data_IF_937987762936
#
_entry.id   IF_937987762936
#
_cell.length_a   1.000
_cell.length_b   1.000
_cell.length_c   1.000
_cell.angle_alpha   90.00
_cell.angle_beta   90.00
_cell.angle_gamma   90.00
#
_symmetry.space_group_name_H-M   'P 1'
#
loop_
_entity.id
_entity.type
_entity.pdbx_description
1 polymer ?
#
# COMPACT_ATOMS: atom_id res chain seq x y z
N UNK A 1 7.02 36.34 20.94
CA UNK A 1 7.49 36.03 22.19
C UNK A 1 8.64 36.80 22.94
N UNK A 2 8.71 38.37 23.73
CA UNK A 2 9.74 39.23 23.87
C UNK A 2 10.84 38.51 24.44
N UNK A 3 11.76 38.01 23.65
CA UNK A 3 13.14 37.31 24.31
C UNK A 3 14.02 37.82 25.34
N UNK A 4 13.77 37.66 26.86
CA UNK A 4 14.27 37.82 28.05
C UNK A 4 15.72 38.05 27.43
N UNK A 5 16.32 38.88 28.13
CA UNK A 5 18.09 39.57 27.61
C UNK A 5 18.45 38.45 28.95
N UNK A 6 20.09 37.92 28.70
CA UNK A 6 20.05 37.29 29.41
C UNK A 6 21.37 38.01 30.16
N UNK A 7 20.37 38.40 31.47
CA UNK A 7 21.81 39.34 32.54
C UNK A 7 22.90 38.56 32.50
N UNK A 8 24.28 38.91 31.88
CA UNK A 8 25.49 38.20 32.65
C UNK A 8 26.02 39.09 33.51
N UNK A 9 26.49 38.14 34.45
CA UNK A 9 27.05 38.84 35.75
C UNK A 9 27.77 39.03 35.29
N UNK A 10 27.72 41.12 36.09
CA UNK A 10 28.34 42.28 36.28
C UNK A 10 29.65 42.07 36.79
N UNK A 11 29.65 41.01 37.99
CA UNK A 11 31.14 40.81 37.96
C UNK A 11 32.44 40.18 37.68
N UNK A 12 32.35 39.56 36.59
CA UNK A 12 33.11 39.28 35.90
C UNK A 12 34.25 40.43 35.08
N UNK A 13 33.60 41.00 34.25
CA UNK A 13 33.78 42.52 33.77
C UNK A 13 34.31 43.03 34.74
N UNK A 14 34.07 43.00 36.11
CA UNK A 14 34.84 44.29 37.30
C UNK A 14 36.29 43.39 37.13
N UNK A 15 36.57 42.07 37.55
CA UNK A 15 37.75 41.52 37.67
C UNK A 15 38.61 41.98 36.58
N UNK A 16 38.87 42.07 35.18
CA UNK A 16 39.46 42.52 34.34
C UNK A 16 40.13 43.89 34.32
N UNK A 17 38.48 44.52 34.74
CA UNK A 17 39.15 46.33 34.53
C UNK A 17 40.03 46.60 36.25
N UNK A 18 39.78 45.66 37.51
CA UNK A 18 40.07 45.55 38.65
C UNK A 18 41.53 45.31 38.33
N UNK A 19 42.29 43.87 38.00
CA UNK A 19 43.50 44.04 37.99
C UNK A 19 44.66 44.96 36.53
N UNK A 20 44.17 45.76 35.78
CA UNK A 20 44.07 46.00 35.46
C UNK A 20 45.11 47.86 36.12
N UNK A 21 43.75 48.26 37.03
CA UNK A 21 43.51 49.33 38.01
C UNK A 21 44.84 48.86 38.66
N UNK A 22 45.07 47.80 39.30
CA UNK A 22 45.92 47.26 40.34
C UNK A 22 46.84 47.65 39.79
N UNK A 23 47.59 47.23 38.70
CA UNK A 23 48.62 47.09 37.87
C UNK A 23 48.94 48.64 37.65
N UNK A 24 48.36 49.73 37.26
CA UNK A 24 48.57 50.86 36.60
C UNK A 24 48.33 51.81 38.61
N UNK A 25 47.77 51.36 39.34
CA UNK A 25 47.88 52.20 40.19
C UNK A 25 49.39 51.27 40.98
N UNK A 26 49.86 50.13 40.87
CA UNK A 26 51.01 49.67 41.58
C UNK A 26 52.50 50.95 40.65
N UNK A 27 52.38 50.63 39.59
CA UNK A 27 52.89 51.34 38.97
C UNK A 27 53.30 53.05 39.35
N UNK A 28 52.66 53.63 39.39
CA UNK A 28 52.34 55.19 39.47
C UNK A 28 52.88 55.23 41.05
N UNK A 29 52.80 54.30 42.04
CA UNK A 29 52.71 54.10 43.43
C UNK A 29 54.53 54.03 43.63
N UNK A 30 55.03 53.35 42.74
CA UNK A 30 56.47 52.89 42.41
C UNK A 30 57.58 53.61 42.04
N UNK A 31 56.81 55.07 41.12
CA UNK A 31 57.44 55.90 40.70
C UNK A 31 58.38 56.76 41.55
N UNK A 32 57.56 56.60 42.75
CA UNK A 32 58.05 57.23 44.62
C UNK A 32 59.30 56.43 44.74
N UNK A 33 59.41 55.64 44.80
CA UNK A 33 60.43 54.93 45.34
C UNK A 33 61.17 54.61 43.83
N UNK A 34 61.54 55.33 43.59
CA UNK A 34 63.21 55.03 42.46
C UNK A 34 64.31 55.08 43.27
N UNK A 35 65.36 53.86 42.89
CA UNK A 35 66.60 54.16 43.96
C UNK A 35 66.77 52.64 44.21
N UNK A 36 65.35 52.29 44.87
CA UNK A 36 66.03 51.07 45.67
C UNK A 36 65.47 49.69 45.07
N UNK A 37 66.85 48.98 45.01
CA UNK A 37 66.25 47.25 44.68
C UNK A 37 65.21 46.86 44.14
N UNK A 38 64.13 47.26 45.71
CA UNK A 38 62.97 46.61 45.12
C UNK A 38 62.41 47.38 44.92
N UNK A 39 62.07 48.39 44.84
CA UNK A 39 61.46 49.70 44.43
C UNK A 39 61.72 49.35 42.50
N UNK A 40 63.12 48.91 41.89
CA UNK A 40 63.04 48.66 40.37
C UNK A 40 62.55 47.74 39.94
N UNK A 41 62.71 46.58 41.06
CA UNK A 41 61.91 45.12 40.83
C UNK A 41 60.90 45.27 40.54
N UNK A 42 59.79 46.14 41.55
CA UNK A 42 58.72 46.17 41.43
C UNK A 42 57.61 46.75 40.43
N UNK A 43 58.63 48.18 40.29
CA UNK A 43 58.33 49.19 39.21
C UNK A 43 58.50 48.40 37.64
N UNK A 44 59.30 47.65 37.29
CA UNK A 44 59.44 46.73 36.45
C UNK A 44 58.56 45.90 35.86
N UNK A 45 58.17 44.71 37.37
CA UNK A 45 56.72 43.93 37.60
C UNK A 45 55.43 44.91 37.16
N UNK A 46 55.22 45.95 37.74
CA UNK A 46 53.83 46.75 37.29
C UNK A 46 53.94 47.47 35.86
N UNK A 47 55.03 47.82 35.47
CA UNK A 47 54.99 48.53 33.74
C UNK A 47 54.82 47.13 33.32
N UNK A 48 55.43 46.05 33.08
CA UNK A 48 55.53 45.14 32.31
C UNK A 48 54.00 44.23 32.61
N UNK A 49 53.41 44.08 33.40
CA UNK A 49 52.08 43.82 33.83
C UNK A 49 51.16 44.42 33.41
N UNK A 50 51.26 46.10 33.58
CA UNK A 50 50.04 46.98 32.56
C UNK A 50 50.12 46.82 31.08
N UNK A 51 51.41 46.81 30.73
CA UNK A 51 51.87 46.98 28.96
C UNK A 51 50.90 45.42 28.66
N UNK A 52 51.22 44.29 29.45
CA UNK A 52 50.60 42.85 29.43
C UNK A 52 49.32 43.34 29.23
N UNK A 53 48.58 43.58 30.81
CA UNK A 53 47.14 43.97 30.50
C UNK A 53 46.54 44.62 29.72
N UNK A 54 47.32 45.80 28.89
CA UNK A 54 46.64 46.55 28.32
C UNK A 54 46.95 45.96 26.56
N UNK A 55 47.80 45.23 26.00
CA UNK A 55 48.44 44.51 24.75
C UNK A 55 46.81 43.63 24.93
N UNK A 56 46.61 42.45 25.72
CA UNK A 56 45.57 41.81 26.17
C UNK A 56 43.67 42.62 25.87
N UNK A 57 44.19 43.45 26.56
CA UNK A 57 42.84 44.93 26.07
C UNK A 57 42.95 44.91 25.50
N UNK A 58 43.80 44.82 24.25
CA UNK A 58 43.84 45.64 22.86
C UNK A 58 43.68 44.27 21.98
N UNK A 59 43.43 43.02 22.00
CA UNK A 59 43.47 41.92 21.43
C UNK A 59 42.73 41.67 21.65
N UNK A 60 41.77 41.04 22.66
CA UNK A 60 40.17 41.06 23.10
C UNK A 60 39.52 42.12 22.27
N UNK A 61 39.69 43.41 22.75
CA UNK A 61 38.66 44.35 21.90
C UNK A 61 38.58 44.36 20.29
N UNK A 62 39.58 44.59 19.79
CA UNK A 62 40.40 44.25 18.31
C UNK A 62 39.78 42.94 18.03
N UNK A 63 39.65 41.82 18.46
CA UNK A 63 38.71 40.68 17.91
C UNK A 63 37.12 41.04 17.64
N UNK A 64 36.61 41.73 18.70
CA UNK A 64 34.68 41.84 18.38
C UNK A 64 34.92 43.35 18.00
N UNK A 65 35.20 44.39 18.13
CA UNK A 65 35.05 45.46 17.86
C UNK A 65 36.37 46.73 17.79
N UNK A 66 36.32 47.82 16.97
CA UNK A 66 37.51 49.01 17.14
C UNK A 66 37.82 49.24 18.72
N UNK A 67 39.27 49.06 18.91
CA UNK A 67 39.27 49.78 20.31
C UNK A 67 38.98 51.17 19.88
N UNK A 68 38.75 51.76 21.30
CA UNK A 68 38.19 52.80 21.36
C UNK A 68 37.42 53.69 20.16
N UNK A 69 36.68 52.89 19.53
CA UNK A 69 36.04 53.14 18.22
C UNK A 69 36.56 53.94 17.00
N UNK A 70 37.89 54.14 16.77
CA UNK A 70 38.98 54.35 15.91
C UNK A 70 38.89 53.06 14.97
N UNK A 71 38.91 53.16 13.55
CA UNK A 71 39.12 52.09 12.30
C UNK A 71 40.43 51.92 12.37
N UNK A 72 41.09 51.07 13.50
CA UNK A 72 42.02 51.06 13.40
C UNK A 72 42.37 49.25 12.45
N UNK A 73 43.62 49.64 11.08
CA UNK A 73 43.39 48.33 10.20
C UNK A 73 43.78 46.84 11.25
N UNK A 74 43.13 45.98 10.67
CA UNK A 74 43.18 44.59 11.33
C UNK A 74 42.74 44.94 12.37
N UNK A 75 41.23 45.33 13.01
CA UNK A 75 40.41 44.99 13.96
C UNK A 75 39.62 44.84 13.91
N UNK A 76 37.97 44.58 14.58
CA UNK A 76 37.15 44.18 14.49
C UNK A 76 36.91 42.47 13.40
N UNK A 77 37.79 41.64 14.04
CA UNK A 77 38.32 40.48 13.12
C UNK A 77 37.03 39.46 13.00
N UNK A 78 36.11 39.37 14.08
CA UNK A 78 35.10 38.14 13.71
C UNK A 78 34.27 38.90 13.12
N UNK A 79 33.66 40.75 13.08
CA UNK A 79 32.16 41.07 12.40
C UNK A 79 32.92 41.16 10.97
N UNK A 80 34.31 41.72 11.18
CA UNK A 80 34.91 41.65 9.15
C UNK A 80 34.84 40.45 8.32
N UNK A 81 35.21 39.09 9.46
CA UNK A 81 35.02 37.33 8.88
C UNK A 81 33.76 36.35 8.82
N UNK A 82 32.73 37.43 9.03
CA UNK A 82 31.45 36.99 9.22
C UNK A 82 30.98 36.04 8.25
N UNK A 83 30.94 36.38 7.48
CA UNK A 83 30.50 35.65 5.91
C UNK A 83 31.62 34.30 5.88
N UNK A 84 32.73 34.34 6.31
CA UNK A 84 33.69 32.86 6.35
C UNK A 84 33.30 32.24 7.49
N UNK A 85 32.94 32.76 8.55
CA UNK A 85 32.45 31.85 10.51
C UNK A 85 31.22 31.16 9.98
N UNK A 86 30.41 32.06 9.31
CA UNK A 86 29.22 31.56 9.29
C UNK A 86 29.05 30.37 7.92
N UNK A 87 29.67 30.65 7.11
CA UNK A 87 29.94 29.16 5.89
C UNK A 87 30.70 28.33 6.31
N UNK A 88 31.62 28.30 7.08
CA UNK A 88 32.21 27.51 7.89
C UNK A 88 31.68 26.75 9.15
N UNK A 89 30.83 26.96 9.55
CA UNK A 89 29.67 27.27 10.89
C UNK A 89 28.91 26.13 9.99
N UNK A 90 28.72 26.34 9.08
CA UNK A 90 27.21 25.91 7.94
C UNK A 90 27.67 24.46 7.94
N UNK A 91 28.85 24.51 7.19
CA UNK A 91 29.35 23.12 6.58
C UNK A 91 29.77 22.50 7.55
N UNK A 92 30.26 22.21 8.69
CA UNK A 92 30.69 21.90 9.80
C UNK A 92 28.89 21.03 10.32
N UNK A 93 28.14 22.12 10.54
CA UNK A 93 27.34 21.51 11.26
C UNK A 93 26.54 20.23 9.87
N UNK A 94 26.65 20.65 8.44
CA UNK A 94 25.97 19.73 7.21
C UNK A 94 26.74 18.41 6.83
N UNK A 95 28.36 18.71 7.00
CA UNK A 95 29.29 17.63 6.75
C UNK A 95 30.04 16.68 8.16
N UNK A 96 29.73 17.63 9.25
CA UNK A 96 30.38 16.74 10.20
C UNK A 96 29.63 16.10 11.58
N UNK A 97 28.36 16.97 11.70
CA UNK A 97 28.30 16.92 12.64
C UNK A 97 26.33 16.10 12.49
N UNK A 98 25.65 16.73 11.19
CA UNK A 98 24.71 16.28 11.50
C UNK A 98 24.68 15.42 9.68
N UNK A 99 26.02 14.37 9.62
CA UNK A 99 26.53 14.06 8.52
C UNK A 99 25.74 12.78 8.16
N UNK A 100 25.37 12.90 6.74
CA UNK A 100 23.87 11.86 6.73
C UNK A 100 24.40 9.93 7.31
N UNK A 101 25.87 10.08 7.13
CA UNK A 101 25.67 9.06 8.27
C UNK A 101 25.34 8.92 9.96
N UNK A 102 25.63 10.03 10.44
CA UNK A 102 25.13 10.40 11.90
C UNK A 102 23.74 10.43 11.93
N UNK A 103 22.93 10.71 10.97
CA UNK A 103 21.48 11.10 10.90
C UNK A 103 20.95 9.62 10.75
N UNK A 104 21.32 8.59 9.67
CA UNK A 104 21.40 7.34 9.91
C UNK A 104 21.36 6.25 11.04
N UNK A 105 22.24 6.78 11.84
CA UNK A 105 22.63 6.00 12.79
C UNK A 105 21.51 5.92 13.37
N UNK A 106 21.50 7.78 13.74
CA UNK A 106 20.20 8.23 14.99
C UNK A 106 18.73 7.64 14.61
N UNK A 107 18.27 7.92 13.58
CA UNK A 107 17.24 7.22 12.76
C UNK A 107 16.85 5.27 13.16
N UNK A 108 18.10 4.68 13.17
CA UNK A 108 18.27 3.38 13.63
C UNK A 108 17.89 3.00 14.60
N UNK A 109 18.48 4.12 15.94
CA UNK A 109 18.03 3.87 17.39
C UNK A 109 16.53 4.23 17.50
N UNK A 110 15.91 4.67 16.61
CA UNK A 110 13.85 4.96 17.12
C UNK A 110 13.56 3.97 16.78
N UNK A 111 12.75 3.66 17.69
CA UNK A 111 11.78 2.11 17.16
C UNK A 111 10.47 2.87 17.07
N UNK A 112 10.09 3.20 15.61
CA UNK A 112 9.29 4.02 15.35
C UNK A 112 7.62 3.33 15.13
N UNK A 113 8.05 1.81 15.07
CA UNK A 113 6.26 1.07 15.62
C UNK A 113 6.19 1.18 17.14
N UNK A 114 6.77 0.91 18.07
CA UNK A 114 6.63 1.33 19.37
C UNK A 114 5.75 2.52 19.55
N UNK A 115 6.47 3.65 19.13
CA UNK A 115 5.55 4.44 19.06
C UNK A 115 4.45 4.99 18.18
N UNK A 116 4.53 4.51 17.23
CA UNK A 116 3.31 4.67 15.80
C UNK A 116 1.97 4.17 16.52
N UNK A 117 2.27 2.49 16.87
CA UNK A 117 1.09 1.47 17.20
C UNK A 117 0.10 1.65 18.13
N UNK A 118 0.45 2.64 19.61
CA UNK A 118 -0.14 2.89 20.61
C UNK A 118 -1.05 4.44 20.46
N UNK A 119 -0.37 5.66 18.82
CA UNK A 119 -0.85 5.93 19.00
C UNK A 119 -2.23 6.05 17.86
N UNK A 120 -1.51 5.31 16.68
CA UNK A 120 -2.73 4.35 15.50
C UNK A 120 -3.90 3.62 16.52
N UNK A 121 -3.51 3.00 17.19
CA UNK A 121 -4.85 2.50 18.15
C UNK A 121 -5.89 3.02 18.88
N UNK A 122 -4.95 4.08 19.93
CA UNK A 122 -6.07 5.51 20.06
C UNK A 122 -6.58 5.78 18.95
N UNK A 123 -6.30 6.44 18.11
CA UNK A 123 -6.80 7.56 17.08
C UNK A 123 -7.49 6.83 15.88
N UNK A 124 -7.35 5.30 16.01
CA UNK A 124 -8.41 4.61 14.71
C UNK A 124 -9.82 4.71 14.82
N UNK A 125 -10.15 4.88 16.61
CA UNK A 125 -11.21 5.34 16.47
C UNK A 125 -12.07 6.88 16.26
N UNK A 126 -10.98 7.71 16.18
CA UNK A 126 -11.36 9.12 15.89
C UNK A 126 -12.19 9.14 14.64
N UNK A 127 -13.08 10.19 14.48
CA UNK A 127 -13.88 10.47 13.51
C UNK A 127 -13.54 10.99 12.24
N UNK A 128 -11.81 11.55 12.45
CA UNK A 128 -10.87 11.98 10.96
C UNK A 128 -10.44 10.70 10.01
N UNK A 129 -10.03 9.78 11.69
CA UNK A 129 -9.32 8.79 10.59
C UNK A 129 -10.10 7.58 9.88
N UNK A 130 -11.39 7.36 10.50
CA UNK A 130 -12.59 6.89 9.98
C UNK A 130 -13.70 7.50 8.78
N UNK A 131 -13.25 8.51 8.88
CA UNK A 131 -13.69 9.08 7.74
C UNK A 131 -12.67 9.39 6.16
N UNK A 132 -10.93 9.23 6.60
CA UNK A 132 -9.57 9.17 6.04
C UNK A 132 -9.87 7.63 5.38
N UNK A 133 -9.88 6.59 6.48
CA UNK A 133 -9.99 5.06 5.54
C UNK A 133 -11.43 4.96 4.88
N UNK A 134 -12.34 5.34 4.53
CA UNK A 134 -13.48 5.57 4.08
C UNK A 134 -13.45 5.74 2.92
N UNK A 135 -12.55 7.10 2.60
CA UNK A 135 -12.44 8.15 1.49
C UNK A 135 -11.52 6.79 1.09
N UNK A 136 -10.18 6.54 1.23
CA UNK A 136 -9.12 6.27 1.19
C UNK A 136 -9.79 4.87 0.28
N UNK A 137 -10.39 3.85 1.17
CA UNK A 137 -11.04 3.04 0.35
C UNK A 137 -12.48 3.28 -0.71
N UNK A 138 -12.75 4.00 -0.74
CA UNK A 138 -13.79 4.85 -1.60
C UNK A 138 -12.87 4.79 -2.91
N UNK A 139 -12.28 5.64 -2.91
CA UNK A 139 -10.84 5.89 -3.63
C UNK A 139 -10.24 4.96 -4.51
N UNK A 140 -9.89 3.87 -3.81
CA UNK A 140 -9.22 2.65 -4.24
C UNK A 140 -10.51 1.94 -5.08
N UNK A 141 -11.42 1.72 -4.40
CA UNK A 141 -12.63 1.03 -5.52
C UNK A 141 -12.65 1.51 -6.65
N UNK A 142 -12.68 2.88 -6.76
CA UNK A 142 -13.39 3.63 -7.80
C UNK A 142 -12.10 3.24 -8.62
N UNK A 143 -11.08 3.46 -8.25
CA UNK A 143 -9.87 3.37 -9.37
C UNK A 143 -9.57 2.07 -9.87
N UNK A 144 -10.08 1.14 -9.35
CA UNK A 144 -10.67 -0.34 -10.21
C UNK A 144 -10.86 -0.17 -11.92
N UNK A 145 -9.77 -0.60 -12.70
CA UNK A 145 -10.02 -0.58 -13.58
C UNK A 145 -10.78 -1.71 -14.20
N UNK A 146 -12.43 -1.82 -14.40
CA UNK A 146 -12.81 -3.59 -14.94
C UNK A 146 -12.40 -3.60 -15.93
N UNK A 147 -12.00 -2.71 -16.91
CA UNK A 147 -11.53 -3.65 -18.52
C UNK A 147 -10.49 -4.48 -18.14
N UNK A 148 -9.63 -4.04 -17.41
CA UNK A 148 -8.74 -4.99 -17.04
C UNK A 148 -8.79 -6.21 -16.06
N UNK A 149 -9.95 -5.80 -15.58
CA UNK A 149 -10.32 -7.33 -14.26
C UNK A 149 -11.28 -8.22 -15.30
N UNK A 150 -12.00 -7.88 -16.52
CA UNK A 150 -12.92 -8.66 -16.86
C UNK A 150 -11.82 -10.16 -17.60
N UNK A 151 -11.05 -9.26 -18.15
CA UNK A 151 -10.34 -11.12 -19.09
C UNK A 151 -10.01 -11.86 -17.90
N UNK A 152 -9.90 -11.34 -16.54
CA UNK A 152 -9.34 -12.54 -15.61
C UNK A 152 -10.33 -13.00 -15.05
N UNK A 153 -11.90 -12.35 -14.81
CA UNK A 153 -12.88 -12.70 -14.42
C UNK A 153 -13.56 -13.98 -15.91
N UNK A 154 -13.43 -13.41 -16.68
CA UNK A 154 -13.96 -14.46 -18.10
C UNK A 154 -13.33 -15.41 -17.92
N UNK A 155 -11.87 -15.34 -17.78
CA UNK A 155 -10.29 -16.59 -17.55
C UNK A 155 -11.68 -17.70 -16.85
N UNK A 156 -11.22 -17.25 -15.65
CA UNK A 156 -11.82 -18.09 -14.23
C UNK A 156 -13.03 -18.23 -15.12
N UNK A 157 -14.00 -17.99 -15.04
CA UNK A 157 -15.51 -18.47 -14.86
C UNK A 157 -15.53 -19.41 -16.19
N UNK A 158 -14.90 -19.17 -17.32
CA UNK A 158 -14.35 -20.13 -18.63
C UNK A 158 -13.37 -21.39 -18.07
N UNK A 159 -12.77 -21.23 -17.14
CA UNK A 159 -11.78 -22.59 -16.33
C UNK A 159 -13.21 -23.20 -15.87
N UNK A 160 -13.85 -22.34 -14.84
CA UNK A 160 -14.59 -23.18 -14.03
C UNK A 160 -15.72 -23.96 -14.54
N UNK A 161 -16.26 -23.53 -15.77
CA UNK A 161 -16.91 -24.52 -16.72
C UNK A 161 -16.47 -25.41 -17.53
N UNK A 162 -14.88 -25.44 -17.94
CA UNK A 162 -14.36 -26.71 -18.49
C UNK A 162 -13.77 -27.78 -17.28
N UNK A 163 -13.50 -27.36 -15.95
CA UNK A 163 -13.80 -27.91 -14.95
C UNK A 163 -15.09 -28.91 -14.52
N UNK A 164 -16.14 -28.46 -15.15
CA UNK A 164 -17.17 -28.98 -14.53
C UNK A 164 -17.28 -31.00 -15.45
N UNK A 165 -17.84 -31.90 -15.12
CA UNK A 165 -17.63 -33.16 -15.35
C UNK A 165 -19.40 -32.89 -15.55
N UNK A 166 -19.50 -32.99 -17.34
CA UNK A 166 -20.83 -33.43 -18.07
C UNK A 166 -21.68 -33.89 -17.61
N UNK A 167 -21.00 -35.25 -16.94
CA UNK A 167 -21.48 -37.00 -16.86
C UNK A 167 -22.23 -36.84 -15.30
N UNK A 168 -21.76 -36.26 -14.21
CA UNK A 168 -22.78 -36.01 -12.98
C UNK A 168 -23.72 -34.95 -13.25
N UNK A 169 -23.87 -33.71 -14.36
CA UNK A 169 -25.06 -32.62 -14.59
C UNK A 169 -25.82 -34.01 -15.29
N UNK A 170 -25.76 -34.59 -16.17
CA UNK A 170 -26.33 -35.48 -17.20
C UNK A 170 -27.19 -36.42 -16.15
N UNK A 171 -26.69 -36.32 -15.37
CA UNK A 171 -27.14 -37.50 -14.38
C UNK A 171 -27.99 -36.37 -13.25
N UNK A 172 -27.74 -35.69 -12.62
CA UNK A 172 -28.31 -34.95 -12.05
C UNK A 172 -29.75 -34.10 -12.78
N UNK A 173 -30.01 -34.23 -13.83
CA UNK A 173 -30.81 -33.63 -15.07
C UNK A 173 -31.45 -35.06 -15.50
N UNK A 174 -30.92 -36.32 -15.68
CA UNK A 174 -31.84 -37.40 -16.15
C UNK A 174 -32.89 -37.63 -14.12
N UNK A 175 -32.10 -37.84 -13.71
CA UNK A 175 -32.84 -37.66 -12.03
C UNK A 175 -33.65 -37.04 -11.54
N UNK A 176 -33.83 -35.83 -12.09
CA UNK A 176 -34.34 -34.80 -12.02
C UNK A 176 -35.82 -35.15 -12.80
N UNK A 177 -35.66 -34.82 -14.38
CA UNK A 177 -36.52 -35.66 -15.25
C UNK A 177 -37.70 -36.40 -14.63
N UNK A 178 -36.71 -37.62 -14.44
CA UNK A 178 -37.61 -38.83 -13.86
C UNK A 178 -38.76 -39.19 -12.42
N UNK A 179 -37.93 -38.19 -11.07
CA UNK A 179 -38.51 -37.56 -10.49
C UNK A 179 -39.69 -36.89 -10.79
N UNK A 180 -39.72 -36.04 -11.82
CA UNK A 180 -40.84 -34.67 -12.30
C UNK A 180 -41.99 -36.02 -12.98
N UNK A 181 -41.33 -36.96 -13.65
CA UNK A 181 -42.31 -38.07 -14.62
C UNK A 181 -42.45 -37.51 -15.79
N UNK A 182 -41.12 -36.61 -16.61
CA UNK A 182 -41.53 -36.32 -17.26
C UNK A 182 -41.37 -37.52 -18.48
N UNK A 183 -40.84 -38.52 -18.26
CA UNK A 183 -40.56 -39.72 -19.27
C UNK A 183 -42.33 -39.73 -19.34
N UNK A 184 -43.03 -40.02 -18.15
CA UNK A 184 -44.83 -40.51 -18.18
C UNK A 184 -45.47 -39.68 -19.73
N UNK A 185 -45.04 -37.62 -19.14
CA UNK A 185 -45.64 -36.66 -20.10
C UNK A 185 -45.43 -36.79 -21.31
N UNK A 186 -43.96 -36.80 -21.69
CA UNK A 186 -43.13 -36.86 -23.02
C UNK A 186 -44.48 -38.38 -23.83
N UNK A 187 -43.80 -39.15 -23.55
CA UNK A 187 -44.98 -40.66 -23.73
C UNK A 187 -46.03 -39.96 -23.97
N UNK A 188 -47.22 -39.16 -23.23
CA UNK A 188 -48.88 -38.62 -23.42
C UNK A 188 -48.61 -37.50 -24.53
N UNK A 189 -47.78 -36.75 -24.40
CA UNK A 189 -47.37 -35.93 -25.52
C UNK A 189 -47.23 -36.55 -27.24
N UNK A 190 -46.09 -37.78 -26.98
CA UNK A 190 -45.97 -37.89 -28.52
C UNK A 190 -46.80 -39.04 -28.73
N UNK A 191 -47.72 -40.02 -27.92
CA UNK A 191 -49.03 -40.67 -27.85
C UNK A 191 -49.93 -39.88 -28.87
N UNK A 192 -50.32 -38.82 -28.02
CA UNK A 192 -51.36 -37.67 -28.79
C UNK A 192 -50.93 -37.22 -30.45
N UNK A 193 -49.82 -37.00 -30.54
CA UNK A 193 -49.16 -36.52 -31.33
C UNK A 193 -49.25 -37.93 -32.48
N UNK A 194 -49.05 -38.52 -32.30
CA UNK A 194 -49.26 -40.07 -33.18
C UNK A 194 -50.60 -40.10 -33.76
N UNK A 195 -51.52 -40.51 -32.57
CA UNK A 195 -52.96 -40.24 -32.87
C UNK A 195 -53.51 -39.22 -33.75
N UNK A 196 -53.08 -38.19 -33.76
CA UNK A 196 -53.47 -37.13 -34.47
C UNK A 196 -53.08 -37.27 -36.35
N UNK A 197 -51.67 -37.67 -35.60
CA UNK A 197 -51.04 -38.24 -37.50
C UNK A 197 -51.66 -39.49 -37.92
N UNK A 198 -52.09 -40.48 -36.91
CA UNK A 198 -52.83 -41.59 -37.63
C UNK A 198 -54.23 -41.32 -38.03
N UNK A 199 -54.91 -40.61 -37.40
CA UNK A 199 -56.31 -40.39 -38.14
C UNK A 199 -56.19 -39.31 -38.89
N UNK A 200 -55.21 -38.80 -39.69
CA UNK A 200 -55.02 -38.27 -40.91
C UNK A 200 -55.65 -39.01 -42.32
N UNK A 201 -56.58 -38.85 -43.29
CA UNK A 201 -56.91 -39.70 -44.52
C UNK A 201 -55.72 -40.02 -45.22
N UNK A 202 -54.78 -39.03 -45.35
CA UNK A 202 -52.85 -39.22 -46.08
C UNK A 202 -52.34 -40.33 -45.22
N UNK A 203 -52.44 -40.49 -44.23
CA UNK A 203 -51.57 -41.55 -43.48
C UNK A 203 -52.34 -42.47 -43.44
N UNK A 204 -53.80 -42.80 -43.67
CA UNK A 204 -54.05 -44.36 -43.97
C UNK A 204 -53.94 -45.05 -45.44
N UNK A 205 -53.83 -43.83 -46.14
CA UNK A 205 -53.05 -44.10 -47.87
C UNK A 205 -51.68 -44.47 -47.57
N UNK A 206 -51.24 -44.02 -46.96
CA UNK A 206 -49.57 -44.28 -46.90
C UNK A 206 -49.37 -45.51 -46.23
N UNK A 207 -49.71 -46.12 -45.03
CA UNK A 207 -49.89 -47.13 -44.70
C UNK A 207 -50.36 -48.30 -45.48
N UNK A 208 -51.43 -48.08 -46.64
CA UNK A 208 -51.84 -48.97 -47.04
C UNK A 208 -50.39 -49.65 -48.44
N UNK A 209 -50.13 -48.32 -48.69
CA UNK A 209 -49.26 -48.69 -49.62
C UNK A 209 -48.00 -49.48 -48.98
N UNK A 210 -47.51 -49.55 -47.37
CA UNK A 210 -46.38 -49.45 -47.02
C UNK A 210 -46.72 -51.08 -46.64
N UNK A 211 -48.54 -51.97 -46.09
CA UNK A 211 -48.78 -52.91 -46.53
C UNK A 211 -48.10 -53.70 -47.75
N UNK A 212 -48.66 -53.01 -48.95
CA UNK A 212 -48.66 -53.76 -50.04
C UNK A 212 -47.11 -53.89 -50.22
N UNK A 213 -46.49 -53.28 -50.01
CA UNK A 213 -45.25 -53.48 -50.16
C UNK A 213 -44.10 -54.24 -49.58
N UNK A 214 -44.73 -54.36 -48.41
CA UNK A 214 -43.99 -55.14 -47.66
C UNK A 214 -44.80 -56.28 -47.71
N UNK A 215 -45.68 -56.82 -48.70
CA UNK A 215 -46.72 -58.08 -48.89
C UNK A 215 -45.45 -58.83 -50.27
N UNK A 216 -45.43 -57.98 -50.79
CA UNK A 216 -44.99 -57.42 -52.34
C UNK A 216 -43.62 -58.25 -52.25
N UNK A 217 -42.62 -57.80 -51.05
CA UNK A 217 -40.98 -58.06 -50.90
C UNK A 217 -41.09 -59.42 -50.27
N UNK A 218 -42.36 -60.08 -50.10
CA UNK A 218 -42.19 -61.60 -48.82
C UNK A 218 -42.28 -62.74 -50.50
N UNK A 219 -40.95 -63.14 -50.72
CA UNK A 219 -40.70 -64.10 -51.52
C UNK A 219 -41.58 -65.45 -50.65
N UNK A 220 -42.14 -66.12 -50.89
CA UNK A 220 -42.58 -67.12 -50.55
C UNK A 220 -43.06 -68.11 -52.22
N UNK A 221 -42.42 -69.76 -51.99
CA UNK A 221 -42.73 -70.58 -53.05
C UNK A 221 -44.07 -70.99 -52.89
N UNK A 222 -44.46 -71.59 -53.99
CA UNK A 222 -45.83 -72.57 -54.51
C UNK A 222 -47.29 -72.20 -53.88
N UNK A 223 -47.75 -72.90 -52.87
CA UNK A 223 -49.20 -72.75 -53.07
C UNK A 223 -49.26 -71.27 -51.70
N UNK A 224 -48.30 -70.77 -51.49
CA UNK A 224 -48.17 -69.89 -50.50
C UNK A 224 -48.21 -68.52 -51.28
N UNK A 225 -47.67 -68.37 -52.42
CA UNK A 225 -47.34 -67.37 -53.28
C UNK A 225 -48.87 -67.24 -54.01
N UNK A 226 -49.46 -68.35 -54.27
CA UNK A 226 -50.71 -68.00 -55.26
C UNK A 226 -52.07 -68.13 -53.82
N UNK A 227 -51.69 -67.88 -52.83
CA UNK A 227 -52.40 -67.33 -51.83
C UNK A 227 -52.35 -66.26 -51.38
N UNK A 228 -50.99 -65.56 -51.33
CA UNK A 228 -50.81 -64.27 -50.91
C UNK A 228 -51.44 -63.19 -52.14
N UNK A 229 -50.87 -63.62 -53.14
CA UNK A 229 -51.47 -62.94 -54.46
C UNK A 229 -53.10 -62.83 -54.59
N UNK A 230 -53.83 -63.76 -54.17
CA UNK A 230 -55.48 -63.93 -53.90
C UNK A 230 -55.97 -63.08 -52.88
N UNK A 231 -54.99 -63.01 -51.58
CA UNK A 231 -55.32 -61.88 -50.57
C UNK A 231 -54.90 -60.52 -51.07
N UNK A 232 -54.14 -60.81 -51.71
CA UNK A 232 -54.16 -58.96 -52.36
C UNK A 232 -55.06 -58.64 -53.61
N UNK A 233 -55.38 -59.35 -53.80
CA UNK A 233 -57.12 -59.02 -55.11
C UNK A 233 -57.54 -58.26 -54.51
N UNK A 234 -57.93 -59.62 -52.90
CA UNK A 234 -59.07 -58.78 -52.17
C UNK A 234 -59.15 -58.08 -51.26
N UNK A 235 -57.94 -57.36 -51.00
CA UNK A 235 -57.54 -56.23 -49.81
C UNK A 235 -56.60 -55.29 -51.04
N UNK A 236 -57.59 -54.41 -50.85
CA UNK A 236 -57.13 -53.01 -52.06
C UNK A 236 -56.03 -52.40 -50.91
N UNK A 237 -54.85 -51.03 -51.35
CA UNK A 237 -54.40 -49.91 -50.23
C UNK A 237 -55.43 -49.89 -49.24
N UNK A 238 -56.58 -49.50 -49.72
CA UNK A 238 -57.46 -48.75 -48.44
C UNK A 238 -58.17 -49.35 -47.79
N UNK A 239 -57.99 -50.56 -47.82
CA UNK A 239 -58.31 -51.65 -47.13
C UNK A 239 -57.27 -51.91 -45.90
N UNK A 240 -56.24 -52.05 -46.32
CA UNK A 240 -55.03 -52.53 -45.84
C UNK A 240 -54.61 -51.39 -44.77
N UNK A 241 -54.59 -50.37 -45.61
CA UNK A 241 -54.33 -48.49 -44.66
C UNK A 241 -55.74 -48.92 -43.54
N UNK A 242 -57.02 -48.77 -43.90
CA UNK A 242 -57.60 -48.90 -42.73
C UNK A 242 -57.75 -50.05 -41.45
N UNK A 243 -57.24 -51.16 -42.18
CA UNK A 243 -56.77 -52.10 -40.71
C UNK A 243 -55.83 -51.55 -40.00
N UNK A 244 -54.65 -50.95 -41.05
CA UNK A 244 -53.06 -50.86 -40.02
C UNK A 244 -53.71 -49.52 -39.33
N UNK A 245 -54.80 -48.49 -39.08
CA UNK A 245 -54.54 -47.50 -38.92
C UNK A 245 -55.40 -47.57 -38.04
N UNK A 246 -56.86 -48.46 -38.03
CA UNK A 246 -57.74 -48.83 -36.48
C UNK A 246 -56.23 -49.77 -35.62
N UNK A 247 -55.50 -50.29 -36.29
CA UNK A 247 -54.50 -51.39 -35.10
C UNK A 247 -53.36 -50.15 -34.31
N UNK A 248 -52.95 -49.53 -35.31
CA UNK A 248 -52.40 -48.24 -34.64
C UNK A 248 -52.81 -47.36 -33.53
N UNK A 249 -54.05 -47.12 -33.65
CA UNK A 249 -55.17 -46.43 -32.88
C UNK A 249 -55.03 -46.87 -31.58
N UNK A 250 -55.53 -48.49 -31.92
CA UNK A 250 -55.50 -49.32 -30.81
C UNK A 250 -54.88 -49.40 -29.84
N UNK A 251 -53.60 -49.49 -30.37
CA UNK A 251 -51.85 -49.54 -29.96
C UNK A 251 -51.81 -47.86 -29.15
N UNK A 252 -52.12 -46.94 -29.85
CA UNK A 252 -52.03 -45.63 -28.93
C UNK A 252 -52.94 -45.26 -28.46
N UNK A 253 -54.24 -45.77 -27.92
CA UNK A 253 -55.27 -45.70 -26.66
C UNK A 253 -54.55 -46.97 -25.85
N UNK A 254 -54.11 -48.02 -26.63
CA UNK A 254 -53.67 -48.98 -25.06
C UNK A 254 -52.49 -48.47 -24.26
N UNK A 255 -51.66 -47.79 -24.76
CA UNK A 255 -50.53 -47.13 -24.23
C UNK A 255 -50.85 -45.80 -23.21
N UNK A 256 -52.00 -45.06 -23.68
CA UNK A 256 -52.57 -44.20 -23.10
C UNK A 256 -53.42 -44.35 -21.66
N UNK A 257 -53.53 -45.70 -21.76
CA UNK A 257 -54.57 -45.86 -20.28
C UNK A 257 -53.06 -46.90 -19.27
N UNK A 258 -52.97 -46.07 -18.04
CA UNK A 258 -52.08 -45.43 -17.07
C UNK A 258 -51.52 -47.17 -16.11
N UNK A 259 -53.13 -48.05 -16.34
CA UNK A 259 -52.69 -49.24 -16.34
C UNK A 259 -51.95 -50.48 -17.15
N UNK A 260 -51.98 -50.05 -18.25
CA UNK A 260 -51.62 -51.25 -19.41
C UNK A 260 -49.85 -51.66 -19.57
N UNK A 261 -49.85 -52.78 -19.32
CA UNK A 261 -48.63 -53.55 -19.01
C UNK A 261 -47.93 -53.27 -20.21
N UNK A 262 -48.07 -52.98 -21.24
CA UNK A 262 -46.90 -52.68 -22.61
C UNK A 262 -46.58 -50.81 -22.26
N UNK A 263 -47.61 -50.07 -21.86
CA UNK A 263 -46.72 -48.84 -21.34
C UNK A 263 -45.90 -49.16 -19.77
N UNK A 264 -46.30 -49.42 -19.36
CA UNK A 264 -45.11 -50.27 -18.08
C UNK A 264 -44.02 -50.20 -18.18
N UNK A 265 -44.18 -51.39 -19.19
CA UNK A 265 -43.08 -52.15 -19.66
C UNK A 265 -41.98 -50.88 -20.76
N UNK A 266 -42.97 -50.36 -21.44
CA UNK A 266 -41.96 -49.11 -22.25
C UNK A 266 -41.52 -47.98 -21.26
N UNK A 267 -42.04 -47.09 -20.49
CA UNK A 267 -41.33 -46.60 -19.46
C UNK A 267 -40.58 -47.51 -18.74
N UNK A 268 -40.10 -48.50 -18.37
CA UNK A 268 -39.54 -49.45 -17.59
C UNK A 268 -38.31 -49.34 -18.37
N UNK A 269 -38.23 -49.94 -19.44
CA UNK A 269 -37.11 -49.93 -20.77
C UNK A 269 -36.69 -48.80 -21.12
N UNK A 270 -37.79 -47.06 -20.97
CA UNK A 270 -36.76 -45.89 -21.20
C UNK A 270 -36.18 -45.46 -20.13
N UNK A 271 -37.03 -45.71 -18.75
CA UNK A 271 -36.34 -45.66 -17.43
C UNK A 271 -34.85 -45.89 -17.30
N UNK A 272 -34.58 -47.52 -18.06
CA UNK A 272 -33.46 -47.94 -17.56
C UNK A 272 -32.51 -47.51 -18.44
N UNK A 273 -33.11 -47.57 -19.93
CA UNK A 273 -31.70 -46.58 -20.90
C UNK A 273 -31.37 -45.44 -20.69
N UNK A 274 -32.30 -44.88 -19.92
CA UNK A 274 -31.95 -43.22 -18.97
C UNK A 274 -30.77 -43.28 -18.46
N UNK A 275 -31.16 -44.44 -17.02
CA UNK A 275 -30.36 -44.55 -16.22
C UNK A 275 -28.34 -44.91 -16.38
N UNK A 276 -28.70 -45.65 -17.96
CA UNK A 276 -27.60 -46.10 -18.33
C UNK A 276 -26.61 -45.12 -19.12
N UNK A 277 -27.18 -43.92 -19.57
CA UNK A 277 -27.05 -42.88 -20.34
C UNK A 277 -25.46 -42.68 -19.73
N UNK A 278 -25.53 -42.97 -18.71
CA UNK A 278 -24.10 -42.25 -17.76
C UNK A 278 -22.75 -43.01 -17.95
N UNK A 279 -23.15 -44.27 -18.31
CA UNK A 279 -21.95 -45.49 -18.94
C UNK A 279 -21.42 -45.36 -20.51
N UNK A 280 -22.55 -44.91 -21.07
CA UNK A 280 -22.66 -44.33 -23.05
C UNK A 280 -20.82 -43.32 -23.01
N UNK A 281 -20.50 -43.89 -23.00
CA UNK A 281 -19.03 -42.96 -23.77
C UNK A 281 -19.24 -42.31 -24.48
N UNK A 282 -19.36 -42.34 -26.23
CA UNK A 282 -20.06 -41.72 -27.20
C UNK A 282 -20.76 -40.48 -27.23
N UNK A 283 -22.23 -40.40 -26.35
CA UNK A 283 -22.92 -39.47 -26.05
C UNK A 283 -22.14 -38.34 -24.96
N UNK A 284 -21.31 -39.07 -23.87
CA UNK A 284 -20.58 -38.53 -22.83
C UNK A 284 -19.30 -37.62 -23.67
N UNK A 285 -18.54 -37.55 -24.81
CA UNK A 285 -17.51 -37.48 -25.36
C UNK A 285 -18.54 -36.17 -26.41
N UNK A 286 -19.67 -36.47 -26.79
CA UNK A 286 -20.69 -35.90 -27.68
C UNK A 286 -20.90 -34.41 -27.07
N UNK A 287 -21.49 -34.57 -25.52
CA UNK A 287 -21.85 -33.71 -25.15
C UNK A 287 -20.62 -32.98 -24.23
N UNK A 288 -19.49 -33.57 -24.10
CA UNK A 288 -18.54 -32.40 -23.26
C UNK A 288 -17.83 -31.86 -24.77
N UNK A 289 -17.90 -32.41 -26.01
CA UNK A 289 -17.47 -31.21 -27.21
C UNK A 289 -18.63 -30.17 -27.29
N UNK A 290 -19.72 -30.69 -27.49
CA UNK A 290 -20.87 -29.52 -27.36
C UNK A 290 -20.72 -28.35 -26.39
N UNK A 291 -20.48 -29.11 -25.11
CA UNK A 291 -20.10 -27.66 -23.68
C UNK A 291 -18.31 -26.90 -24.62
N UNK A 292 -17.71 -27.47 -25.14
CA UNK A 292 -16.56 -26.89 -25.24
C UNK A 292 -16.65 -26.13 -26.39
N UNK A 293 -17.35 -26.43 -27.42
CA UNK A 293 -17.77 -25.31 -28.88
C UNK A 293 -18.08 -24.40 -27.70
N UNK A 294 -19.64 -24.74 -27.06
CA UNK A 294 -20.59 -23.60 -26.48
C UNK A 294 -19.39 -22.77 -25.81
N UNK A 295 -18.44 -22.77 -24.95
CA UNK A 295 -17.65 -21.93 -24.16
C UNK A 295 -16.56 -21.01 -24.99
N UNK A 296 -16.28 -22.01 -26.55
CA UNK A 296 -14.92 -21.42 -27.36
C UNK A 296 -15.76 -19.89 -27.80
N UNK A 297 -17.35 -19.77 -28.42
CA UNK A 297 -18.12 -19.54 -29.37
C UNK A 297 -18.92 -18.55 -28.07
N UNK A 298 -18.25 -18.25 -26.87
CA UNK A 298 -18.93 -17.80 -25.78
C UNK A 298 -18.37 -16.21 -25.26
N UNK A 299 -18.55 -14.86 -25.47
CA UNK A 299 -17.62 -13.75 -25.54
C UNK A 299 -18.56 -13.12 -23.92
N UNK A 300 -18.67 -13.49 -23.20
CA UNK A 300 -19.38 -12.89 -22.00
C UNK A 300 -18.57 -11.15 -21.46
N UNK A 301 -17.74 -10.69 -22.25
CA UNK A 301 -17.16 -10.20 -21.70
C UNK A 301 -17.90 -8.24 -21.41
N UNK A 302 -18.64 -8.55 -22.22
CA UNK A 302 -19.36 -7.07 -21.92
C UNK A 302 -20.47 -7.54 -20.74
N UNK A 303 -20.59 -8.75 -20.96
CA UNK A 303 -21.90 -8.77 -19.48
C UNK A 303 -20.88 -8.38 -18.32
N UNK A 304 -20.05 -9.84 -17.94
CA UNK A 304 -18.75 -9.38 -17.25
C UNK A 304 -18.64 -7.86 -16.77
N UNK A 305 -18.46 -7.38 -17.73
CA UNK A 305 -18.27 -5.85 -17.28
C UNK A 305 -19.34 -4.80 -16.32
N UNK A 306 -20.47 -5.36 -17.31
CA UNK A 306 -21.90 -4.56 -16.67
C UNK A 306 -22.08 -5.04 -15.66
N UNK A 307 -21.73 -6.65 -14.93
CA UNK A 307 -21.84 -6.82 -13.90
C UNK A 307 -20.97 -6.68 -12.49
N UNK A 308 -19.63 -6.09 -12.95
CA UNK A 308 -18.82 -5.61 -12.44
C UNK A 308 -18.93 -4.30 -12.29
N UNK A 309 -19.24 -3.60 -13.09
CA UNK A 309 -19.76 -1.98 -12.50
C UNK A 309 -20.88 -1.65 -11.49
N UNK A 310 -22.22 -2.77 -11.87
CA UNK A 310 -23.12 -2.76 -10.71
C UNK A 310 -22.65 -3.25 -9.69
N UNK A 311 -22.08 -4.63 -9.18
CA UNK A 311 -21.01 -4.58 -8.40
C UNK A 311 -20.35 -3.90 -7.39
N UNK A 312 -18.94 -2.99 -8.51
CA UNK A 312 -18.23 -1.74 -7.93
C UNK A 312 -19.65 -0.61 -7.12
N UNK A 313 -20.50 -0.27 -8.03
CA UNK A 313 -21.42 0.63 -7.19
C UNK A 313 -22.18 0.24 -6.00
N UNK A 314 -22.47 -0.95 -5.76
CA UNK A 314 -22.87 -1.33 -4.38
C UNK A 314 -22.26 -1.53 -3.42
N UNK A 315 -20.85 -1.78 -4.06
CA UNK A 315 -19.68 -1.74 -2.93
C UNK A 315 -19.59 -0.38 -2.65
N UNK A 316 -19.16 0.27 -3.82
CA UNK A 316 -19.24 1.93 -2.91
C UNK A 316 -20.35 2.65 -2.27
N UNK A 317 -21.51 2.10 -2.59
CA UNK A 317 -22.42 2.40 -1.46
C UNK A 317 -22.49 1.59 0.08
N UNK A 318 -22.27 0.48 -0.31
CA UNK A 318 -21.68 0.04 1.05
C UNK A 318 -21.03 0.78 2.03
N UNK A 319 -19.69 0.97 1.21
CA UNK A 319 -18.30 1.35 1.96
C UNK A 319 -18.97 3.03 2.73
N UNK A 320 -19.66 3.31 1.88
CA UNK A 320 -20.50 5.07 2.60
C UNK A 320 -21.38 4.53 3.89
N UNK A 321 -21.86 3.64 3.66
CA UNK A 321 -22.82 3.64 5.03
C UNK A 321 -21.82 3.86 6.13
N UNK A 322 -22.74 4.17 7.31
CA UNK A 322 -22.32 4.49 8.97
C UNK A 322 -21.48 3.09 9.25
N UNK A 323 -22.78 2.58 8.92
CA UNK A 323 -22.64 0.76 9.90
C UNK A 323 -21.81 0.05 9.30
N UNK A 324 -20.94 0.39 7.90
CA UNK A 324 -19.97 -0.55 7.36
C UNK A 324 -19.06 -0.25 8.35
N UNK A 325 -18.29 1.18 8.70
CA UNK A 325 -17.15 1.32 9.31
C UNK A 325 -17.37 0.97 10.56
N UNK A 326 -18.00 0.94 11.63
CA UNK A 326 -18.02 0.09 12.59
C UNK A 326 -18.31 -1.69 13.15
N UNK A 327 -18.97 -1.70 11.93
CA UNK A 327 -19.44 -3.19 11.73
C UNK A 327 -18.22 -3.84 11.11
N UNK A 328 -17.64 -3.29 10.09
CA UNK A 328 -16.55 -4.05 9.32
C UNK A 328 -15.24 -3.65 9.64
N UNK A 329 -14.81 -2.45 9.28
CA UNK A 329 -13.67 -1.37 8.79
C UNK A 329 -12.91 -1.23 10.17
N UNK A 330 -13.48 -1.01 10.91
CA UNK A 330 -13.08 -1.12 12.21
C UNK A 330 -12.11 -2.53 13.12
N UNK A 331 -13.63 -3.14 13.40
CA UNK A 331 -12.87 -4.90 13.70
C UNK A 331 -12.06 -5.50 12.56
N UNK A 332 -11.93 -5.18 11.51
CA UNK A 332 -11.02 -5.57 10.37
C UNK A 332 -9.52 -4.55 10.86
N UNK A 333 -9.14 -3.21 10.68
CA UNK A 333 -8.29 -2.74 11.15
C UNK A 333 -7.92 -3.09 12.16
N UNK A 334 -8.74 -3.25 13.42
CA UNK A 334 -8.04 -3.60 14.84
C UNK A 334 -7.15 -4.89 14.69
N UNK A 335 -7.80 -5.88 14.21
CA UNK A 335 -7.32 -7.44 14.15
C UNK A 335 -6.29 -7.63 13.28
N UNK A 336 -6.13 -6.75 12.05
CA UNK A 336 -4.94 -6.44 11.21
C UNK A 336 -3.91 -5.98 12.56
N UNK A 337 -4.08 -4.61 12.65
CA UNK A 337 -3.06 -4.18 13.69
C UNK A 337 -2.53 -5.47 14.70
N UNK A 338 -3.77 -6.19 15.27
CA UNK A 338 -3.54 -7.03 16.46
C UNK A 338 -2.94 -8.19 15.61
N UNK A 339 -3.18 -8.55 14.68
CA UNK A 339 -2.29 -9.52 14.14
C UNK A 339 -0.47 -9.15 13.66
N UNK A 340 -0.64 -7.48 12.95
CA UNK A 340 0.88 -7.78 12.75
C UNK A 340 1.70 -6.85 14.19
N UNK A 341 0.89 -6.80 15.07
CA UNK A 341 1.59 -6.65 16.59
C UNK A 341 2.19 -8.29 17.14
N UNK A 342 1.65 -9.23 17.21
CA UNK A 342 2.08 -10.24 17.16
C UNK A 342 3.08 -11.27 16.34
N UNK A 343 3.25 -10.68 15.58
CA UNK A 343 4.41 -11.17 14.22
C UNK A 343 5.62 -9.89 14.57
N UNK A 344 6.47 -10.23 15.56
CA UNK A 344 7.69 -9.81 15.43
C UNK A 344 8.75 -9.86 14.32
N UNK A 345 8.75 -10.55 12.89
CA UNK A 345 9.29 -10.59 11.86
C UNK A 345 8.95 -9.35 11.23
N UNK A 346 7.28 -8.98 11.01
CA UNK A 346 6.54 -8.31 10.37
C UNK A 346 6.58 -6.68 10.92
N UNK A 347 6.94 -6.83 12.26
CA UNK A 347 7.23 -5.39 12.85
C UNK A 347 8.61 -4.71 12.35
N UNK A 348 9.68 -6.04 12.48
CA UNK A 348 10.50 -5.48 12.03
C UNK A 348 10.98 -5.21 10.80
N UNK A 349 10.26 -6.01 9.77
CA UNK A 349 10.15 -5.44 8.43
C UNK A 349 9.61 -4.01 8.05
N UNK A 350 8.62 -3.51 8.69
CA UNK A 350 7.85 -2.58 8.86
C UNK A 350 8.57 -1.28 9.19
N UNK A 351 9.41 -1.58 10.71
CA UNK A 351 10.55 -0.89 11.30
C UNK A 351 11.31 -0.65 10.14
N UNK A 352 12.12 -1.68 9.71
CA UNK A 352 13.32 -1.02 8.70
C UNK A 352 12.47 -0.22 7.28
N UNK A 353 11.43 -0.38 7.08
CA UNK A 353 10.81 0.64 5.90
C UNK A 353 10.58 1.48 6.04
N UNK A 354 10.14 2.10 7.44
CA UNK A 354 9.61 3.17 7.92
C UNK A 354 11.31 4.46 8.16
N UNK A 355 12.41 3.48 8.59
CA UNK A 355 13.57 3.69 8.85
C UNK A 355 14.04 4.02 7.58
N UNK A 356 13.80 3.42 6.55
CA UNK A 356 14.76 3.43 5.38
C UNK A 356 13.96 4.84 4.56
N UNK A 357 12.35 4.67 4.82
CA UNK A 357 11.87 5.77 3.91
C UNK A 357 12.30 7.20 4.56
N UNK A 358 12.57 7.56 5.95
CA UNK A 358 12.86 8.33 6.78
C UNK A 358 14.49 9.19 6.26
N UNK A 359 14.93 7.88 6.13
CA UNK A 359 16.35 7.93 5.75
C UNK A 359 16.64 8.87 4.53
N UNK A 360 16.15 8.18 3.33
CA UNK A 360 15.98 8.34 2.23
C UNK A 360 15.40 10.20 2.14
N UNK A 361 14.29 10.05 3.12
CA UNK A 361 13.80 11.42 3.04
C UNK A 361 14.78 12.87 3.31
N UNK A 362 15.52 12.59 4.67
CA UNK A 362 16.40 13.13 5.01
C UNK A 362 17.68 13.59 4.34
N UNK A 363 18.34 12.40 3.75
CA UNK A 363 19.22 12.20 3.23
C UNK A 363 19.11 13.37 1.33
N UNK A 364 17.82 12.75 0.83
CA UNK A 364 17.33 13.95 -0.72
C UNK A 364 16.95 15.14 0.88
N UNK A 365 17.10 16.06 1.28
CA UNK A 365 16.36 17.13 2.04
C UNK A 365 17.90 17.68 2.83
N UNK A 366 19.26 16.69 2.81
CA UNK A 366 20.16 17.09 3.42
C UNK A 366 20.85 18.65 3.47
N UNK A 367 20.89 18.74 2.09
CA UNK A 367 21.55 20.18 1.72
C UNK A 367 20.78 21.47 2.32
N UNK A 368 19.26 21.08 2.25
CA UNK A 368 18.58 22.16 2.79
C UNK A 368 18.34 22.56 4.55
N UNK A 369 18.80 22.04 4.85
CA UNK A 369 19.24 22.14 6.59
C UNK A 369 20.80 23.14 6.70
N UNK A 370 21.79 22.56 5.48
CA UNK A 370 22.16 23.89 5.64
C UNK A 370 21.90 25.26 5.66
N UNK A 371 21.30 24.80 4.33
CA UNK A 371 21.05 26.33 3.52
C UNK A 371 19.82 27.31 5.00
N UNK A 372 18.87 26.40 5.47
CA UNK A 372 18.30 26.96 6.70
C UNK A 372 18.50 27.22 7.56
N UNK A 373 19.89 27.32 8.08
CA UNK A 373 20.84 27.23 9.67
C UNK A 373 21.07 28.36 8.79
N UNK A 374 22.01 28.29 7.55
CA UNK A 374 22.96 29.73 7.12
C UNK A 374 21.83 31.08 6.98
N UNK A 375 20.18 31.08 5.83
CA UNK A 375 19.50 32.27 5.75
C UNK A 375 18.90 32.75 7.45
N UNK A 376 19.08 31.45 8.36
CA UNK A 376 19.03 32.21 10.05
C UNK A 376 19.53 33.21 10.56
N UNK A 377 20.88 32.66 10.45
CA UNK A 377 22.47 33.20 10.63
C UNK A 377 22.63 34.60 9.92
N UNK A 378 21.91 34.43 8.22
CA UNK A 378 22.34 35.99 7.66
C UNK A 378 20.76 36.82 7.66
N UNK A 379 20.00 36.33 8.58
CA UNK A 379 19.22 37.42 8.80
C UNK A 379 19.33 38.46 10.26
N UNK A 380 20.41 37.85 11.27
CA UNK A 380 20.93 38.52 12.07
C UNK A 380 22.09 39.51 11.82
N UNK A 381 21.90 41.10 12.34
CA UNK A 381 22.67 41.84 12.56
C UNK A 381 23.83 41.51 12.94
N UNK A 382 25.22 41.72 12.45
CA UNK A 382 26.47 42.07 12.90
C UNK A 382 26.46 42.15 14.51
N UNK A 383 25.95 43.27 14.86
CA UNK A 383 25.77 43.57 16.19
C UNK A 383 25.11 42.47 17.77
N UNK A 384 24.26 41.87 16.49
CA UNK A 384 23.31 40.86 17.59
C UNK A 384 24.29 40.09 17.66
N UNK A 385 24.62 39.34 16.37
CA UNK A 385 25.93 38.40 16.28
C UNK A 385 26.86 38.04 17.27
N UNK A 386 27.71 39.74 17.22
CA UNK A 386 28.43 39.93 17.91
C UNK A 386 28.13 39.62 19.51
N UNK A 387 27.33 40.28 19.89
CA UNK A 387 26.89 40.24 21.11
C UNK A 387 26.24 38.93 22.26
N UNK A 388 25.87 38.34 20.77
CA UNK A 388 25.62 36.69 21.40
C UNK A 388 27.19 35.71 21.83
N UNK A 389 27.81 36.15 20.81
CA UNK A 389 29.33 35.34 20.92
C UNK A 389 29.96 36.12 22.39
N UNK A 390 30.11 37.07 22.74
CA UNK A 390 30.61 38.12 23.51
C UNK A 390 30.08 37.79 24.79
N UNK A 391 28.27 37.18 25.09
CA UNK A 391 28.14 36.77 25.61
C UNK A 391 28.60 35.03 26.44
N UNK A 392 28.57 34.63 25.66
CA UNK A 392 28.88 33.04 25.96
C UNK A 392 30.57 33.07 26.12
N UNK A 393 31.47 33.88 25.41
CA UNK A 393 32.55 33.57 25.32
C UNK A 393 33.76 34.75 26.40
N UNK A 394 32.83 35.80 26.26
CA UNK A 394 33.04 36.78 27.48
C UNK A 394 33.79 36.76 28.76
N UNK A 395 33.46 35.57 29.40
CA UNK A 395 34.13 35.12 30.79
C UNK A 395 35.22 34.58 30.48
N UNK A 396 35.48 33.71 29.63
CA UNK A 396 37.00 33.32 29.27
C UNK A 396 37.96 34.24 28.89
N UNK A 397 37.73 35.32 27.75
CA UNK A 397 37.91 36.50 27.49
C UNK A 397 38.90 37.39 28.77
N UNK A 398 37.90 37.30 29.41
CA UNK A 398 37.83 38.07 30.88
C UNK A 398 39.82 37.30 31.10
N UNK A 399 39.59 36.00 31.47
CA UNK A 399 40.54 35.11 32.46
C UNK A 399 42.18 35.67 31.33
N UNK A 400 42.00 35.64 30.29
CA UNK A 400 43.20 35.95 29.30
C UNK A 400 43.92 37.21 29.68
N UNK A 401 43.14 38.08 29.81
CA UNK A 401 43.41 39.51 30.07
C UNK A 401 43.79 39.61 31.54
N UNK A 402 43.02 38.71 32.70
CA UNK A 402 43.90 38.89 34.05
C UNK A 402 45.42 38.26 34.35
N UNK A 403 45.10 36.91 33.42
CA UNK A 403 46.91 36.29 32.71
C UNK A 403 47.64 36.98 32.51
N UNK A 404 47.12 37.40 31.15
CA UNK A 404 48.23 38.88 30.70
C UNK A 404 48.96 39.58 31.58
N UNK A 405 48.25 40.36 32.68
CA UNK A 405 48.59 41.25 33.55
C UNK A 405 49.68 40.43 34.63
N UNK A 406 49.26 39.73 34.97
CA UNK A 406 49.93 38.94 36.22
C UNK A 406 50.99 38.51 35.22
N UNK A 407 51.39 37.51 34.49
CA UNK A 407 52.23 37.01 33.61
C UNK A 407 53.11 37.82 33.31
N UNK A 408 52.59 39.55 32.51
CA UNK A 408 53.32 40.83 32.31
C UNK A 408 54.07 40.75 33.75
N UNK A 409 53.43 40.73 34.95
CA UNK A 409 54.60 41.04 36.04
C UNK A 409 55.31 40.44 36.50
N UNK A 410 54.97 39.03 36.13
CA UNK A 410 56.19 38.06 36.73
C UNK A 410 57.12 37.90 35.62
N UNK A 411 57.29 38.67 34.81
CA UNK A 411 57.97 38.62 33.56
C UNK A 411 59.12 40.25 34.05
N UNK A 412 58.04 41.10 34.18
CA UNK A 412 58.81 42.39 34.11
C UNK A 412 59.72 41.99 35.53
N UNK A 413 59.54 41.37 36.63
CA UNK A 413 60.24 40.90 37.80
C UNK A 413 61.45 40.38 37.22
N UNK A 414 61.19 39.71 36.27
CA UNK A 414 62.48 38.86 36.07
C UNK A 414 63.64 39.39 35.22
N UNK A 415 62.94 40.35 34.34
CA UNK A 415 63.99 41.31 33.23
C UNK A 415 64.57 42.27 33.98
N UNK A 416 63.78 42.64 35.18
CA UNK A 416 64.81 44.10 36.21
C UNK A 416 65.62 42.84 36.86
N UNK A 417 65.75 42.03 37.50
CA UNK A 417 66.31 41.30 38.04
C UNK A 417 67.82 40.74 37.30
N UNK A 418 67.55 40.86 36.18
CA UNK A 418 68.20 40.39 34.89
C UNK A 418 69.21 41.56 34.65
N UNK A 419 68.28 42.17 34.51
CA UNK A 419 68.81 44.07 34.21
C UNK A 419 69.89 44.47 35.35
N UNK A 420 69.75 44.04 36.56
CA UNK A 420 70.21 44.82 38.20
C UNK A 420 71.70 43.83 37.81
N UNK A 421 71.81 42.33 38.04
CA UNK A 421 73.04 41.92 37.51
C UNK A 421 73.94 41.85 36.27
N UNK A 422 73.29 42.97 35.31
CA UNK A 422 74.15 43.29 34.30
C UNK A 422 74.79 44.33 34.70
#
# INVERSE_FOLDING_TARGET
MISKRPKQSKKSKRLASFSLAVMGTGFVATLHFQGSFLGDLLQGGFEAGLVGGLADWFAVTALFRHPMGLPIPHTALLPKNRKRMTKALVSTLENDWLSKESIRNKIKQINFTEKIFPVLERELHSDPIKKGAVSLATQMISQINLEKVTPFVEKEIKSAFHSMEMSAVLQSAINQALIREYDEKALDYLLGKAEEWIKKSNTKNQLGNIAIRALDNIEVDGFLQFALKSFQTLLNEEKLGSILQNLLLRVVSNLRQIDNTNRKALLLHVRTELQSIKDNKNLLKEIENWKDHLIAEWEPAEKITEILQKTQQKVLAFVQDSKFTDMYLLPFLTRLMNHLKEDQAKINTIENWIQKQITNLVEENHSKIGKLVQENLDKLDDETLIHMMEDKIGKDLQWIRVNGAICGFIIGIFLTEIKALI
#
